data_IF_108230696729
#
_entry.id   IF_108230696729
#
_cell.length_a   1.000
_cell.length_b   1.000
_cell.length_c   1.000
_cell.angle_alpha   90.00
_cell.angle_beta   90.00
_cell.angle_gamma   90.00
#
_symmetry.space_group_name_H-M   'P 1'
#
loop_
_entity.id
_entity.type
_entity.pdbx_description
1 polymer ?
#
# COMPACT_ATOMS: atom_id res chain seq x y z
N UNK A 1 -32.29 30.47 -11.38
CA UNK A 1 -30.70 30.37 -12.24
C UNK A 1 -29.47 29.90 -11.02
N UNK A 2 -30.00 30.21 -9.86
CA UNK A 2 -29.76 29.46 -8.59
C UNK A 2 -29.27 28.04 -8.06
N UNK A 3 -30.71 27.47 -8.94
CA UNK A 3 -30.57 25.58 -8.67
C UNK A 3 -30.05 25.24 -9.74
N UNK A 4 -29.70 25.68 -10.88
CA UNK A 4 -29.19 25.15 -12.18
C UNK A 4 -27.70 24.85 -11.78
N UNK A 5 -27.07 25.90 -11.37
CA UNK A 5 -25.27 26.52 -10.65
C UNK A 5 -25.47 25.16 -10.18
N UNK A 6 -26.30 24.88 -8.75
CA UNK A 6 -25.77 24.04 -7.93
C UNK A 6 -26.14 22.45 -8.45
N UNK A 7 -26.97 22.50 -9.23
CA UNK A 7 -26.83 20.91 -10.09
C UNK A 7 -25.35 20.70 -11.06
N UNK A 8 -25.11 21.81 -11.49
CA UNK A 8 -23.82 21.51 -12.18
C UNK A 8 -22.33 21.33 -11.63
N UNK A 9 -22.80 22.29 -10.34
CA UNK A 9 -21.48 21.89 -9.13
C UNK A 9 -22.09 20.38 -8.90
N UNK A 10 -22.87 20.05 -8.13
CA UNK A 10 -22.86 18.59 -7.72
C UNK A 10 -22.69 17.52 -8.99
N UNK A 11 -22.73 17.62 -9.64
CA UNK A 11 -22.18 16.57 -11.08
C UNK A 11 -21.00 16.32 -11.02
N UNK A 12 -20.21 17.97 -11.02
CA UNK A 12 -18.45 18.13 -11.14
C UNK A 12 -18.09 17.17 -9.69
N UNK A 13 -18.73 17.47 -8.69
CA UNK A 13 -18.24 17.02 -7.45
C UNK A 13 -18.51 15.46 -7.53
N UNK A 14 -19.75 15.12 -7.58
CA UNK A 14 -19.67 13.53 -7.74
C UNK A 14 -18.51 12.99 -8.95
N UNK A 15 -18.55 13.50 -10.09
CA UNK A 15 -17.66 12.86 -11.14
C UNK A 15 -16.20 12.99 -10.85
N UNK A 16 -15.78 14.24 -9.89
CA UNK A 16 -14.32 14.28 -9.37
C UNK A 16 -14.26 13.40 -8.42
N UNK A 17 -15.43 12.69 -7.64
CA UNK A 17 -15.38 11.80 -6.68
C UNK A 17 -14.64 10.39 -7.22
N UNK A 18 -15.81 9.87 -8.06
CA UNK A 18 -15.97 8.80 -9.10
C UNK A 18 -14.11 8.76 -9.70
N UNK A 19 -13.38 9.77 -10.25
CA UNK A 19 -11.98 9.86 -10.80
C UNK A 19 -11.42 9.61 -9.57
N UNK A 20 -11.52 10.22 -8.13
CA UNK A 20 -10.51 9.76 -7.17
C UNK A 20 -10.67 8.02 -7.20
N UNK A 21 -12.09 7.95 -6.66
CA UNK A 21 -12.00 6.66 -6.76
C UNK A 21 -11.25 5.24 -7.75
N UNK A 22 -11.19 5.70 -8.99
CA UNK A 22 -11.28 4.91 -10.21
C UNK A 22 -9.43 5.11 -10.02
N UNK A 23 -8.85 6.17 -9.43
CA UNK A 23 -7.31 6.21 -9.43
C UNK A 23 -6.92 5.33 -8.80
N UNK A 24 -7.68 5.50 -7.18
CA UNK A 24 -6.78 4.70 -6.65
C UNK A 24 -7.37 2.98 -6.90
N UNK A 25 -8.62 2.46 -7.83
CA UNK A 25 -8.43 1.13 -8.01
C UNK A 25 -7.42 0.90 -8.76
N UNK A 26 -7.00 1.48 -9.68
CA UNK A 26 -5.60 1.36 -10.69
C UNK A 26 -4.87 1.34 -10.34
N UNK A 27 -4.41 2.44 -9.30
CA UNK A 27 -3.27 2.05 -8.24
C UNK A 27 -3.20 1.11 -7.40
N UNK A 28 -3.93 0.37 -7.20
CA UNK A 28 -3.89 -0.61 -6.20
C UNK A 28 -3.79 -1.91 -7.26
N UNK A 29 -4.59 -1.64 -8.26
CA UNK A 29 -4.32 -3.02 -8.87
C UNK A 29 -2.89 -3.26 -9.71
N UNK A 30 -2.49 -2.31 -10.22
CA UNK A 30 -0.96 -1.83 -10.56
C UNK A 30 -0.29 -2.70 -9.75
N UNK A 31 -0.28 -2.08 -8.47
CA UNK A 31 0.78 -2.49 -7.24
C UNK A 31 0.22 -4.05 -7.11
N UNK A 32 -0.85 -4.43 -6.86
CA UNK A 32 -1.12 -6.20 -6.71
C UNK A 32 0.01 -7.02 -8.00
N UNK A 33 -0.42 -6.27 -9.40
CA UNK A 33 0.42 -6.89 -10.24
C UNK A 33 1.57 -7.22 -10.29
N UNK A 34 2.46 -5.91 -9.95
CA UNK A 34 4.14 -5.64 -9.18
C UNK A 34 4.11 -6.93 -8.18
N UNK A 35 3.49 -7.20 -7.41
CA UNK A 35 3.54 -7.70 -6.34
C UNK A 35 3.66 -9.69 -6.46
N UNK A 36 2.47 -9.97 -7.94
CA UNK A 36 2.55 -11.23 -8.49
C UNK A 36 3.88 -11.85 -9.22
N UNK A 37 4.36 -10.41 -9.77
CA UNK A 37 5.61 -10.56 -10.44
C UNK A 37 7.14 -10.69 -10.02
N UNK A 38 6.66 -10.67 -8.30
CA UNK A 38 8.18 -10.57 -7.60
C UNK A 38 8.90 -9.40 -7.73
N UNK A 39 8.64 -7.92 -7.95
CA UNK A 39 8.92 -7.10 -8.27
C UNK A 39 9.98 -6.27 -7.15
N UNK A 40 10.96 -6.49 -6.78
CA UNK A 40 11.91 -6.43 -5.75
C UNK A 40 12.15 -4.63 -5.60
N UNK A 41 12.04 -3.75 -7.03
CA UNK A 41 11.64 -2.07 -6.75
C UNK A 41 10.15 -1.90 -5.90
N UNK A 42 9.46 -2.80 -5.97
CA UNK A 42 8.17 -1.91 -4.65
C UNK A 42 8.56 -2.04 -3.55
N UNK A 43 9.52 -2.71 -2.59
CA UNK A 43 10.32 -2.50 -1.42
C UNK A 43 10.74 -1.28 -1.19
N UNK A 44 11.38 -0.28 -1.92
CA UNK A 44 12.16 0.91 -2.30
C UNK A 44 11.08 2.25 -2.44
N UNK A 45 9.69 1.82 -2.86
CA UNK A 45 8.51 2.53 -3.05
C UNK A 45 8.16 3.42 -1.54
N UNK A 46 8.21 4.36 -1.67
CA UNK A 46 7.54 5.36 -0.16
C UNK A 46 6.05 5.36 -0.08
N UNK A 47 5.56 4.83 -1.17
CA UNK A 47 3.76 4.71 -0.71
C UNK A 47 3.33 3.28 -0.78
N UNK A 48 4.13 2.60 -0.77
CA UNK A 48 3.68 1.18 -0.17
C UNK A 48 4.56 0.82 1.37
N UNK A 49 3.41 0.45 2.12
CA UNK A 49 4.01 0.29 3.43
C UNK A 49 4.32 -1.29 2.74
N UNK A 50 5.63 -1.44 3.67
CA UNK A 50 5.99 -2.98 3.33
C UNK A 50 5.64 -3.49 5.28
N UNK A 51 5.74 -4.56 4.87
CA UNK A 51 5.13 -4.85 6.17
C UNK A 51 5.96 -6.43 6.59
N UNK A 52 7.08 -6.62 7.42
CA UNK A 52 7.85 -7.73 7.36
C UNK A 52 6.84 -8.51 8.54
N UNK A 53 6.33 -9.86 7.96
CA UNK A 53 5.30 -11.29 8.56
C UNK A 53 6.61 -11.65 9.14
N UNK A 54 7.12 -11.56 10.52
CA UNK A 54 7.99 -12.41 10.81
C UNK A 54 7.00 -13.59 11.40
N UNK A 55 7.01 -14.91 10.90
CA UNK A 55 7.09 -16.36 11.53
C UNK A 55 7.69 -16.56 12.86
N UNK A 56 6.96 -16.23 13.62
CA UNK A 56 7.77 -16.54 14.65
C UNK A 56 6.93 -17.32 15.60
N UNK A 57 7.42 -18.03 16.76
CA UNK A 57 6.57 -18.77 17.47
C UNK A 57 5.79 -17.92 18.63
N UNK A 58 5.07 -18.27 18.97
CA UNK A 58 4.14 -17.12 19.94
C UNK A 58 5.10 -17.35 21.46
N UNK A 59 5.31 -15.76 21.71
CA UNK A 59 6.20 -15.55 22.37
C UNK A 59 7.73 -14.89 22.27
N UNK A 60 7.60 -15.05 20.92
CA UNK A 60 8.84 -14.23 20.48
C UNK A 60 8.88 -12.42 19.96
N UNK A 61 10.04 -12.16 20.15
CA UNK A 61 10.11 -10.80 20.26
C UNK A 61 11.56 -10.48 19.32
N UNK A 62 10.79 -9.04 18.20
CA UNK A 62 12.14 -9.15 17.31
C UNK A 62 13.45 -7.96 18.16
N UNK A 63 14.21 -9.03 18.71
CA UNK A 63 15.38 -8.26 19.35
C UNK A 63 16.60 -7.94 18.18
N UNK A 64 16.69 -6.39 18.42
CA UNK A 64 18.42 -6.13 17.70
C UNK A 64 19.16 -6.70 18.46
N UNK A 65 19.20 -8.02 18.11
CA UNK A 65 20.46 -9.12 18.86
C UNK A 65 21.80 -8.93 18.07
N UNK A 66 22.80 -8.92 17.96
CA UNK A 66 24.13 -9.13 16.93
C UNK A 66 24.14 -11.06 17.50
N UNK A 67 24.08 -11.77 15.97
CA UNK A 67 23.73 -13.10 16.12
C UNK A 67 25.08 -13.61 16.33
N UNK A 68 24.97 -14.20 17.41
CA UNK A 68 26.56 -14.83 18.04
C UNK A 68 26.36 -16.63 17.68
N UNK A 69 27.12 -16.81 16.94
CA UNK A 69 27.64 -18.20 15.49
C UNK A 69 28.28 -19.22 16.49
N UNK A 70 27.50 -19.89 16.81
CA UNK A 70 28.26 -21.44 17.88
C UNK A 70 29.63 -21.52 16.91
N UNK A 71 31.14 -21.10 17.68
CA UNK A 71 32.26 -22.05 16.96
C UNK A 71 32.47 -23.16 17.15
N UNK A 72 32.46 -24.34 15.95
CA UNK A 72 32.69 -25.75 16.69
C UNK A 72 33.79 -25.37 16.73
N UNK A 73 34.21 -25.89 17.94
CA UNK A 73 36.07 -26.42 18.03
C UNK A 73 36.42 -27.65 17.11
#
# INVERSE_FOLDING_TARGET
MKSMLTDIAAVLVLFLIVFLVLREIVFRWRIRLRVLMGDAELLNDPRVKVIEIVQAPEGSMTVDAIRMVAVEE
#
